data_IF_002243455750
#
_entry.id   IF_002243455750
#
_cell.length_a   1.000
_cell.length_b   1.000
_cell.length_c   1.000
_cell.angle_alpha   90.00
_cell.angle_beta   90.00
_cell.angle_gamma   90.00
#
_symmetry.space_group_name_H-M   'P 1'
#
loop_
_entity.id
_entity.type
_entity.pdbx_description
1 polymer ?
#
# COMPACT_ATOMS: atom_id res chain seq x y z
N UNK A 1 -5.32 35.89 38.17
CA UNK A 1 -4.58 37.66 37.48
C UNK A 1 -4.99 37.12 35.75
N UNK A 2 -5.76 38.24 34.72
CA UNK A 2 -5.89 37.42 33.55
C UNK A 2 -6.44 36.31 33.54
N UNK A 3 -7.87 36.35 33.95
CA UNK A 3 -8.74 35.61 32.63
C UNK A 3 -8.83 35.55 31.56
N UNK A 4 -8.50 35.15 30.94
CA UNK A 4 -8.45 35.71 29.13
C UNK A 4 -9.80 34.92 28.41
N UNK A 5 -10.59 36.16 28.63
CA UNK A 5 -12.01 36.47 27.82
C UNK A 5 -11.54 36.03 26.35
N UNK A 6 -11.90 34.89 25.70
CA UNK A 6 -12.49 34.52 24.09
C UNK A 6 -13.41 33.74 24.61
N UNK A 7 -14.17 33.97 24.28
CA UNK A 7 -15.52 33.43 24.07
C UNK A 7 -15.39 32.42 22.82
N UNK A 8 -15.88 31.55 22.78
CA UNK A 8 -15.96 29.87 21.83
C UNK A 8 -16.72 31.14 20.47
N UNK A 9 -15.68 31.65 19.49
CA UNK A 9 -16.30 32.32 18.49
C UNK A 9 -17.12 30.74 17.85
N UNK A 10 -18.30 31.19 17.42
CA UNK A 10 -19.10 29.86 16.94
C UNK A 10 -18.80 29.27 15.38
N UNK A 11 -18.71 28.11 15.81
CA UNK A 11 -17.88 26.94 15.02
C UNK A 11 -18.27 27.18 13.48
N UNK A 12 -19.55 27.89 13.43
CA UNK A 12 -20.33 28.45 12.20
C UNK A 12 -19.42 29.52 11.57
N UNK A 13 -19.08 30.76 12.03
CA UNK A 13 -18.10 31.43 12.00
C UNK A 13 -16.97 31.17 11.49
N UNK A 14 -15.88 29.88 11.81
CA UNK A 14 -14.84 29.26 11.32
C UNK A 14 -15.35 28.36 9.73
N UNK A 15 -16.83 27.40 10.22
CA UNK A 15 -17.43 27.20 8.75
C UNK A 15 -17.22 27.82 7.60
N UNK A 16 -17.87 29.09 8.16
CA UNK A 16 -18.74 30.33 6.53
C UNK A 16 -16.98 30.69 5.95
N UNK A 17 -15.68 31.09 7.30
CA UNK A 17 -14.19 30.93 7.00
C UNK A 17 -13.74 30.01 5.61
N UNK A 18 -14.08 28.70 5.71
CA UNK A 18 -13.81 27.35 5.21
C UNK A 18 -14.29 27.46 4.09
N UNK A 19 -15.88 27.68 3.90
CA UNK A 19 -16.19 27.70 2.84
C UNK A 19 -15.85 28.69 1.98
N UNK A 20 -15.94 30.24 2.14
CA UNK A 20 -15.39 30.88 1.31
C UNK A 20 -13.81 30.72 0.75
N UNK A 21 -13.15 30.51 2.01
CA UNK A 21 -11.76 30.08 1.55
C UNK A 21 -11.31 28.62 0.65
N UNK A 22 -12.52 27.71 0.12
CA UNK A 22 -12.77 26.82 -0.44
C UNK A 22 -12.85 27.26 -2.13
N UNK A 23 -14.04 27.99 -2.16
CA UNK A 23 -15.03 28.74 -2.93
C UNK A 23 -13.46 29.51 -3.66
N UNK A 24 -13.18 29.65 -2.96
CA UNK A 24 -12.03 30.97 -3.25
C UNK A 24 -10.78 30.23 -4.28
N UNK A 25 -10.22 29.11 -3.46
CA UNK A 25 -9.53 28.84 -4.27
C UNK A 25 -9.90 27.41 -5.39
N UNK A 26 -11.20 27.40 -5.35
CA UNK A 26 -11.93 26.66 -6.42
C UNK A 26 -12.04 27.47 -7.65
N UNK A 27 -12.27 29.32 -7.46
CA UNK A 27 -12.42 29.90 -8.61
C UNK A 27 -11.21 30.33 -9.34
N UNK A 28 -10.02 30.34 -8.48
CA UNK A 28 -8.61 30.65 -9.02
C UNK A 28 -8.12 29.74 -9.41
N UNK A 29 -8.45 28.43 -8.97
CA UNK A 29 -7.58 27.26 -9.31
C UNK A 29 -7.73 27.12 -10.89
N UNK A 30 -9.20 27.27 -11.25
CA UNK A 30 -9.78 27.44 -12.77
C UNK A 30 -9.25 28.29 -13.25
N UNK A 31 -8.96 29.84 -12.70
CA UNK A 31 -8.55 30.99 -13.67
C UNK A 31 -6.73 30.77 -13.88
N UNK A 32 -6.53 29.94 -13.10
CA UNK A 32 -5.06 30.23 -12.96
C UNK A 32 -4.34 28.41 -12.88
N UNK A 33 -4.93 27.41 -13.61
CA UNK A 33 -4.84 26.22 -13.77
C UNK A 33 -3.21 25.74 -13.75
N UNK A 34 -2.38 26.18 -14.47
CA UNK A 34 -0.91 26.21 -14.40
C UNK A 34 -0.59 26.15 -13.81
N UNK A 35 -0.64 27.37 -12.96
CA UNK A 35 -0.17 27.49 -11.59
C UNK A 35 -0.54 26.42 -10.05
N UNK A 36 -1.41 26.42 -10.27
CA UNK A 36 -2.03 25.36 -8.98
C UNK A 36 -1.82 24.19 -9.94
N UNK A 37 -1.31 23.76 -10.62
CA UNK A 37 -1.54 22.30 -11.15
C UNK A 37 0.67 21.84 -10.43
N UNK A 38 1.09 23.34 -10.05
CA UNK A 38 2.51 22.76 -9.47
C UNK A 38 2.55 23.13 -7.74
N UNK A 39 1.07 23.26 -7.72
CA UNK A 39 0.97 23.23 -5.66
C UNK A 39 0.52 22.37 -5.43
N UNK A 40 1.66 22.15 -4.52
CA UNK A 40 2.04 20.20 -3.57
C UNK A 40 2.60 20.60 -2.42
N UNK A 41 1.69 19.80 -1.48
CA UNK A 41 2.79 20.09 0.17
C UNK A 41 2.96 21.03 1.25
N UNK A 42 4.10 21.93 1.14
CA UNK A 42 3.73 23.21 1.42
C UNK A 42 3.83 24.60 0.91
N UNK A 43 3.56 24.09 -0.38
CA UNK A 43 3.57 25.32 -1.38
C UNK A 43 1.97 25.28 -1.63
N UNK A 44 1.27 24.16 -1.54
CA UNK A 44 -0.53 24.82 -1.08
C UNK A 44 -0.22 24.97 0.38
N UNK A 45 0.09 24.50 1.34
CA UNK A 45 -0.25 24.68 2.70
C UNK A 45 -0.62 26.62 2.60
N UNK A 46 0.76 27.03 2.26
CA UNK A 46 1.40 28.59 1.73
C UNK A 46 0.22 29.55 0.64
N UNK A 47 -0.43 29.26 -0.16
CA UNK A 47 -1.88 29.36 -0.58
C UNK A 47 -3.11 29.06 0.17
N UNK A 48 -2.68 28.47 0.21
CA UNK A 48 -4.26 28.17 1.49
C UNK A 48 -4.11 29.13 2.75
N UNK A 49 -3.10 29.43 3.22
CA UNK A 49 -2.69 30.54 4.72
C UNK A 49 -3.44 31.98 4.12
N UNK A 50 -2.56 31.91 2.55
CA UNK A 50 -2.73 33.70 1.86
C UNK A 50 -4.41 33.61 1.71
N UNK A 51 -4.87 32.56 1.22
CA UNK A 51 -6.33 33.01 0.47
C UNK A 51 -7.51 33.30 1.99
N UNK A 52 -7.09 31.90 3.42
CA UNK A 52 -7.63 31.85 4.21
C UNK A 52 -7.20 33.23 4.89
N UNK A 53 -6.42 33.98 5.05
CA UNK A 53 -5.89 35.72 5.62
C UNK A 53 -7.07 36.37 4.48
N UNK A 54 -6.79 36.33 3.49
CA UNK A 54 -7.55 37.41 2.71
C UNK A 54 -8.77 37.40 3.05
N UNK A 55 -9.61 36.21 3.23
CA UNK A 55 -11.00 35.70 3.55
C UNK A 55 -11.31 36.01 5.00
N UNK A 56 -10.41 36.04 6.11
CA UNK A 56 -10.76 36.31 7.31
C UNK A 56 -10.84 37.99 7.47
N UNK A 57 -10.48 38.59 6.42
CA UNK A 57 -10.55 40.08 6.71
C UNK A 57 -11.81 40.70 7.11
N UNK A 58 -12.38 41.51 8.22
CA UNK A 58 -13.61 42.04 8.93
C UNK A 58 -14.07 40.65 9.86
N UNK A 59 -13.77 39.12 9.78
CA UNK A 59 -14.23 38.69 10.51
C UNK A 59 -13.29 38.12 11.86
N UNK A 60 -14.20 37.74 12.76
CA UNK A 60 -13.27 37.11 14.54
C UNK A 60 -12.23 36.58 14.42
N UNK A 61 -11.79 36.10 12.56
CA UNK A 61 -10.60 35.59 12.65
C UNK A 61 -9.10 36.21 12.17
N UNK A 62 -9.83 37.60 11.69
CA UNK A 62 -8.61 38.61 10.98
C UNK A 62 -7.42 38.51 12.39
N UNK A 63 -6.36 38.39 11.56
CA UNK A 63 -4.98 38.33 12.61
C UNK A 63 -4.57 37.33 12.84
N UNK A 64 -5.46 36.39 13.28
CA UNK A 64 -5.70 35.10 14.55
C UNK A 64 -4.76 34.22 13.23
N UNK A 65 -4.53 34.17 12.06
CA UNK A 65 -4.59 32.84 11.09
C UNK A 65 -2.95 32.70 11.13
N UNK A 66 -2.02 31.60 11.66
CA UNK A 66 -0.92 31.72 11.52
C UNK A 66 -0.75 29.95 10.82
N UNK A 67 0.16 30.33 10.03
CA UNK A 67 1.36 28.88 9.34
C UNK A 67 1.87 28.22 10.73
N UNK A 68 1.45 27.16 10.29
CA UNK A 68 2.26 25.81 11.58
C UNK A 68 3.48 25.50 11.15
N UNK A 69 4.51 26.00 10.42
CA UNK A 69 6.20 25.17 10.30
C UNK A 69 6.95 24.25 11.21
N UNK A 70 7.29 22.88 10.68
CA UNK A 70 7.91 21.74 11.41
C UNK A 70 6.94 20.89 11.76
N UNK A 71 6.65 19.80 10.93
CA UNK A 71 5.82 18.55 11.64
C UNK A 71 4.90 19.09 12.24
N UNK A 72 4.26 19.62 12.50
CA UNK A 72 3.34 19.97 13.40
C UNK A 72 1.72 19.85 12.85
N UNK A 73 0.64 19.15 13.64
CA UNK A 73 -0.59 18.52 13.51
C UNK A 73 -1.30 19.77 14.13
N UNK A 74 -2.32 20.66 13.17
CA UNK A 74 -2.67 20.99 12.09
C UNK A 74 -1.43 21.77 11.13
N UNK A 75 -2.00 22.14 10.17
CA UNK A 75 -0.58 23.12 9.19
C UNK A 75 -0.98 24.78 9.55
N UNK A 76 -2.36 24.51 10.09
CA UNK A 76 -2.72 26.13 9.76
C UNK A 76 -3.83 26.31 11.17
N UNK A 77 -3.33 27.00 12.07
CA UNK A 77 -4.32 27.23 13.22
C UNK A 77 -5.11 28.74 13.15
N UNK A 78 -6.43 28.95 13.60
CA UNK A 78 -7.25 30.15 13.59
C UNK A 78 -7.37 30.27 15.00
N UNK A 79 -7.21 31.62 15.82
CA UNK A 79 -7.78 32.09 17.23
C UNK A 79 -7.25 31.19 18.05
N UNK A 80 -5.96 30.07 18.30
CA UNK A 80 -5.98 29.03 18.52
C UNK A 80 -6.49 28.09 19.51
N UNK A 81 -7.67 27.82 18.74
CA UNK A 81 -9.00 26.76 18.93
C UNK A 81 -8.88 25.89 17.89
N UNK A 82 -9.34 26.74 16.64
CA UNK A 82 -9.38 25.90 15.22
C UNK A 82 -7.93 25.35 14.48
N UNK A 83 -7.93 24.70 13.94
CA UNK A 83 -7.08 24.01 13.11
C UNK A 83 -7.59 23.69 11.32
N UNK A 84 -6.81 24.11 10.35
CA UNK A 84 -6.60 23.36 9.15
C UNK A 84 -5.55 22.49 8.62
N UNK A 85 -5.60 21.24 8.23
CA UNK A 85 -4.86 20.32 7.43
C UNK A 85 -4.91 20.31 6.32
N UNK A 86 -3.91 20.78 5.69
CA UNK A 86 -4.00 20.80 4.01
C UNK A 86 -3.34 19.74 3.39
N UNK A 87 -4.24 19.07 2.49
CA UNK A 87 -3.69 17.53 1.94
C UNK A 87 -3.90 17.90 0.33
N UNK A 88 -3.00 17.40 -0.91
CA UNK A 88 -3.26 17.12 -2.20
C UNK A 88 -2.81 15.92 -2.72
N UNK A 89 -3.16 15.79 -3.80
CA UNK A 89 -2.75 15.00 -4.67
C UNK A 89 -3.03 14.93 -6.11
N UNK A 90 -1.88 14.04 -6.94
CA UNK A 90 -1.95 14.52 -8.71
C UNK A 90 -2.78 13.61 -9.22
N UNK A 91 -3.71 12.50 -8.35
CA UNK A 91 -4.48 11.13 -8.83
C UNK A 91 -5.70 11.76 -8.69
N UNK A 92 -6.83 11.33 -9.78
CA UNK A 92 -8.18 11.64 -9.39
C UNK A 92 -8.70 11.07 -8.63
N UNK A 93 -8.28 11.43 -7.08
CA UNK A 93 -9.11 10.55 -6.02
C UNK A 93 -8.83 11.18 -5.00
N UNK A 94 -10.24 11.28 -4.34
CA UNK A 94 -10.05 11.68 -2.59
C UNK A 94 -9.97 11.17 -1.33
N UNK A 95 -9.00 9.92 -1.42
CA UNK A 95 -8.35 9.12 -0.74
C UNK A 95 -6.63 9.31 -0.78
N UNK A 96 -6.60 9.76 0.33
CA UNK A 96 -5.33 9.82 0.84
C UNK A 96 -4.94 8.84 2.19
N UNK A 97 -3.47 9.08 2.71
CA UNK A 97 -2.83 8.43 3.84
C UNK A 97 -2.95 9.88 4.97
N UNK A 98 -3.60 10.05 6.02
CA UNK A 98 -3.29 10.86 7.05
C UNK A 98 -2.60 10.84 8.12
N UNK A 99 -2.86 11.74 9.28
CA UNK A 99 -1.87 12.02 10.09
C UNK A 99 -2.33 10.14 11.23
N UNK A 100 -0.88 10.23 12.10
CA UNK A 100 -0.63 9.47 12.60
C UNK A 100 -1.63 9.13 13.87
N UNK A 101 -2.31 7.93 14.23
CA UNK A 101 -3.12 7.94 15.35
C UNK A 101 -2.71 8.55 16.55
N UNK A 102 -1.46 8.40 16.82
CA UNK A 102 -0.66 8.92 17.92
C UNK A 102 -1.29 10.01 18.14
N UNK A 103 -1.12 11.19 16.83
CA UNK A 103 -1.17 12.68 16.98
C UNK A 103 0.22 13.23 18.04
N UNK A 104 1.27 12.82 17.88
CA UNK A 104 2.30 13.06 19.19
C UNK A 104 2.83 14.35 18.18
N UNK A 105 2.58 15.14 17.34
CA UNK A 105 3.21 16.23 16.46
C UNK A 105 1.68 17.58 16.82
N UNK A 106 0.48 17.65 17.73
CA UNK A 106 -0.65 18.07 17.58
C UNK A 106 -0.24 19.10 18.32
N UNK A 107 -0.86 20.19 17.99
CA UNK A 107 -0.67 21.57 18.64
C UNK A 107 -1.50 21.55 19.98
N UNK A 108 -0.97 22.58 21.02
CA UNK A 108 -1.38 22.13 22.03
C UNK A 108 -3.12 23.26 21.72
N UNK A 109 -3.81 23.46 22.56
CA UNK A 109 -5.12 23.87 23.02
C UNK A 109 -6.20 24.06 21.34
N UNK A 110 -5.60 23.33 20.30
CA UNK A 110 -6.29 23.18 18.90
C UNK A 110 -7.81 22.38 19.56
N UNK A 111 -8.98 22.23 19.54
CA UNK A 111 -10.02 21.69 19.78
C UNK A 111 -10.58 20.81 18.51
N UNK A 112 -10.60 21.88 17.01
CA UNK A 112 -11.47 21.99 15.79
C UNK A 112 -10.44 21.41 14.76
N UNK A 113 -10.62 20.46 14.29
CA UNK A 113 -9.65 20.22 13.14
C UNK A 113 -10.45 19.98 11.65
N UNK A 114 -10.15 20.71 10.71
CA UNK A 114 -10.94 20.68 9.45
C UNK A 114 -9.93 20.11 8.35
N UNK A 115 -10.37 19.01 7.69
CA UNK A 115 -9.30 18.76 6.22
C UNK A 115 -9.74 19.65 4.89
N UNK A 116 -8.41 20.12 4.42
CA UNK A 116 -8.83 20.94 3.05
C UNK A 116 -7.81 19.89 2.65
N UNK A 117 -8.56 19.57 1.49
CA UNK A 117 -8.05 18.02 0.68
C UNK A 117 -7.95 19.31 -1.06
N UNK A 118 -6.74 19.30 -1.72
CA UNK A 118 -6.70 19.60 -3.08
C UNK A 118 -6.41 18.72 -3.76
N UNK A 119 -7.24 18.17 -4.68
CA UNK A 119 -7.04 17.32 -6.03
C UNK A 119 -6.72 17.95 -7.04
N UNK A 120 -5.45 18.04 -7.36
CA UNK A 120 -4.62 18.83 -8.13
C UNK A 120 -4.23 18.03 -9.48
N UNK A 121 -5.28 17.82 -10.09
CA UNK A 121 -5.31 17.20 -11.23
C UNK A 121 -6.75 17.63 -12.08
N UNK A 122 -6.81 17.78 -13.13
CA UNK A 122 -7.14 18.07 -14.04
C UNK A 122 -8.58 17.12 -14.53
N UNK A 123 -9.69 18.21 -14.19
CA UNK A 123 -10.43 19.79 -12.96
C UNK A 123 -9.60 19.66 -12.09
N UNK A 124 -9.33 20.73 -11.55
CA UNK A 124 -8.55 20.95 -10.10
C UNK A 124 -9.69 21.12 -8.88
N UNK A 125 -10.13 20.72 -8.06
CA UNK A 125 -11.22 20.40 -6.89
C UNK A 125 -10.48 20.50 -5.78
N UNK A 126 -11.02 21.41 -5.28
CA UNK A 126 -11.00 21.51 -3.81
C UNK A 126 -12.46 20.74 -2.66
N UNK A 127 -11.92 20.36 -1.64
CA UNK A 127 -13.27 19.88 -0.70
C UNK A 127 -12.47 20.20 0.79
N UNK A 128 -13.38 21.19 1.47
CA UNK A 128 -12.64 21.20 2.82
C UNK A 128 -14.04 20.39 3.87
N UNK A 129 -13.82 19.57 4.85
CA UNK A 129 -14.65 19.13 5.75
C UNK A 129 -14.45 18.36 6.83
N UNK A 130 -15.12 18.51 8.49
CA UNK A 130 -14.41 17.89 9.58
C UNK A 130 -13.11 17.16 9.72
N UNK A 131 -12.33 17.23 10.26
CA UNK A 131 -11.17 15.83 10.00
C UNK A 131 -11.49 14.55 10.10
N UNK A 132 -12.68 14.39 11.54
CA UNK A 132 -13.19 13.24 11.93
C UNK A 132 -13.85 12.54 11.06
N UNK A 133 -14.43 13.23 10.63
CA UNK A 133 -15.97 12.93 9.32
C UNK A 133 -15.32 12.58 8.34
N UNK A 134 -13.33 12.48 8.07
CA UNK A 134 -13.21 12.10 6.80
C UNK A 134 -12.26 10.60 6.98
N UNK A 135 -12.28 10.39 8.09
CA UNK A 135 -11.66 8.82 8.43
C UNK A 135 -12.07 7.67 8.80
N UNK A 136 -12.15 6.92 7.53
CA UNK A 136 -12.77 5.65 7.38
C UNK A 136 -12.23 4.42 7.72
N UNK A 137 -10.71 4.40 8.19
CA UNK A 137 -10.09 3.49 8.47
C UNK A 137 -8.60 3.84 8.86
N UNK A 138 -7.67 2.94 10.01
CA UNK A 138 -6.51 2.86 10.13
C UNK A 138 -5.39 2.32 9.00
N UNK A 139 -4.84 2.94 8.59
CA UNK A 139 -3.88 2.12 7.67
C UNK A 139 -2.28 1.99 8.46
N UNK A 140 -1.44 1.15 8.14
CA UNK A 140 -0.02 1.68 8.44
C UNK A 140 0.99 1.48 7.33
N UNK A 141 2.04 2.89 7.51
CA UNK A 141 2.91 2.97 6.54
C UNK A 141 4.50 3.08 7.25
N UNK A 142 4.08 3.94 8.20
CA UNK A 142 5.15 3.47 9.21
C UNK A 142 5.01 3.51 10.67
N UNK A 143 3.88 4.15 11.08
CA UNK A 143 3.00 4.33 12.64
C UNK A 143 1.60 4.01 11.79
N UNK A 144 0.74 3.58 13.07
CA UNK A 144 -0.80 3.79 12.29
C UNK A 144 -1.15 4.78 12.15
N UNK A 145 -1.63 5.29 11.03
CA UNK A 145 -2.03 6.61 10.50
C UNK A 145 -3.93 6.51 9.94
N UNK A 146 -4.41 7.14 10.28
CA UNK A 146 -6.31 6.84 9.81
C UNK A 146 -5.99 7.42 7.97
N UNK A 147 -7.01 7.01 7.52
CA UNK A 147 -6.75 6.47 5.91
C UNK A 147 -8.21 7.39 5.84
N UNK A 148 -7.91 8.57 4.97
CA UNK A 148 -8.56 9.66 4.57
C UNK A 148 -9.74 9.12 2.95
N UNK A 149 -10.87 9.75 3.16
CA UNK A 149 -11.73 9.93 1.86
C UNK A 149 -12.70 10.80 2.43
N UNK A 150 -12.91 11.77 1.23
CA UNK A 150 -12.84 13.68 1.72
C UNK A 150 -14.91 13.08 0.63
N UNK A 151 -15.42 11.95 0.17
CA UNK A 151 -16.04 11.03 -0.28
C UNK A 151 -17.13 10.63 0.61
N UNK A 152 -16.43 10.39 1.98
CA UNK A 152 -16.89 9.36 3.23
C UNK A 152 -18.67 9.72 3.50
N UNK A 153 -19.38 9.02 3.56
CA UNK A 153 -20.67 9.01 4.21
C UNK A 153 -20.81 9.06 5.56
N UNK A 154 -21.55 9.75 5.86
CA UNK A 154 -22.09 9.07 7.28
C UNK A 154 -21.93 8.10 7.80
N UNK A 155 -21.98 7.38 9.34
CA UNK A 155 -21.79 6.13 9.33
C UNK A 155 -20.80 5.28 9.40
N UNK A 156 -19.27 5.91 8.30
CA UNK A 156 -19.09 4.52 7.59
C UNK A 156 -17.11 5.58 8.29
N UNK A 157 -17.14 6.20 9.15
CA UNK A 157 -15.85 6.35 9.41
C UNK A 157 -15.41 5.39 10.41
N UNK A 158 -14.02 5.60 10.44
CA UNK A 158 -13.55 4.15 11.45
C UNK A 158 -14.22 4.22 13.50
N UNK A 159 -14.63 5.40 13.64
CA UNK A 159 -14.98 5.78 14.92
C UNK A 159 -16.46 5.16 15.24
N UNK A 160 -17.23 5.01 13.67
CA UNK A 160 -18.66 4.81 13.74
C UNK A 160 -18.51 3.01 13.82
N UNK A 161 -17.35 2.38 13.22
CA UNK A 161 -16.85 1.29 13.09
C UNK A 161 -16.74 0.67 14.32
N UNK A 162 -15.78 1.26 15.54
CA UNK A 162 -15.61 0.92 16.81
C UNK A 162 -16.14 1.45 18.16
N UNK A 163 -17.68 1.96 17.42
CA UNK A 163 -18.44 2.62 18.61
C UNK A 163 -17.91 3.22 19.80
N UNK A 164 -16.87 4.65 19.46
CA UNK A 164 -16.23 5.20 19.64
C UNK A 164 -16.01 6.68 18.98
N UNK A 165 -16.17 7.75 19.95
CA UNK A 165 -15.78 9.45 19.52
C UNK A 165 -14.40 9.65 19.56
N UNK A 166 -13.81 10.39 18.40
CA UNK A 166 -12.96 10.89 17.68
C UNK A 166 -11.90 11.41 18.92
N UNK A 167 -12.85 12.25 19.61
CA UNK A 167 -12.21 13.22 20.84
C UNK A 167 -12.13 12.64 22.11
N UNK A 168 -13.23 11.32 22.21
CA UNK A 168 -12.47 10.09 23.25
C UNK A 168 -11.28 9.55 22.86
N UNK A 169 -11.17 9.09 21.75
CA UNK A 169 -9.58 8.43 21.32
C UNK A 169 -8.36 9.21 21.50
N UNK A 170 -8.66 10.48 21.09
CA UNK A 170 -7.28 11.28 20.78
C UNK A 170 -6.91 11.58 22.55
N UNK A 171 -8.05 11.78 22.96
CA UNK A 171 -7.91 12.48 24.37
C UNK A 171 -7.20 10.58 25.34
N UNK A 172 -7.39 9.48 24.82
CA UNK A 172 -6.96 8.58 25.59
C UNK A 172 -5.35 8.28 25.81
N UNK A 173 -4.88 7.70 27.10
CA UNK A 173 -3.50 7.69 27.14
C UNK A 173 -3.10 6.76 26.08
N UNK A 174 -3.94 5.89 25.38
CA UNK A 174 -3.50 4.60 24.31
C UNK A 174 -4.49 4.82 23.23
N UNK A 175 -4.54 5.61 22.06
CA UNK A 175 -5.08 6.08 20.93
C UNK A 175 -5.47 5.13 19.80
N UNK A 176 -4.19 4.14 20.06
CA UNK A 176 -4.07 2.76 19.32
C UNK A 176 -4.93 1.37 19.71
N UNK A 177 -4.88 1.46 21.21
CA UNK A 177 -5.87 0.56 21.73
C UNK A 177 -7.00 -0.15 20.91
N UNK A 178 -7.96 0.98 20.80
CA UNK A 178 -9.49 0.60 20.39
C UNK A 178 -9.42 0.11 19.23
N UNK A 179 -8.71 0.79 18.39
CA UNK A 179 -8.21 0.11 16.72
C UNK A 179 -8.31 -1.37 16.73
N UNK A 180 -6.86 -1.49 17.74
CA UNK A 180 -6.63 -3.14 18.09
C UNK A 180 -7.41 -3.94 18.14
N UNK A 181 -8.28 -3.77 19.04
CA UNK A 181 -9.50 -4.70 19.71
C UNK A 181 -10.22 -4.88 18.77
N UNK A 182 -10.41 -3.73 17.75
CA UNK A 182 -12.10 -3.77 16.76
C UNK A 182 -11.38 -4.78 15.61
N UNK A 183 -9.63 -4.80 15.12
CA UNK A 183 -9.54 -5.58 14.01
C UNK A 183 -9.03 -6.57 14.53
N UNK A 184 -8.48 -6.84 16.18
CA UNK A 184 -8.51 -8.29 16.51
C UNK A 184 -9.61 -9.19 16.67
N UNK A 185 -10.77 -8.53 17.07
CA UNK A 185 -12.02 -9.36 17.05
C UNK A 185 -12.61 -9.54 15.39
N UNK A 186 -12.11 -9.14 14.02
CA UNK A 186 -12.02 -9.52 12.75
C UNK A 186 -11.05 -10.46 12.30
N UNK A 187 -10.18 -11.25 13.52
CA UNK A 187 -9.38 -12.27 12.28
C UNK A 187 -9.58 -13.52 12.78
N UNK A 188 -9.91 -14.42 11.22
CA UNK A 188 -10.32 -15.66 10.89
C UNK A 188 -9.25 -16.66 11.59
N UNK A 189 -9.49 -17.63 11.69
CA UNK A 189 -8.28 -18.59 12.46
C UNK A 189 -7.17 -18.35 11.78
N UNK A 190 -5.68 -18.40 12.03
CA UNK A 190 -4.74 -18.11 11.37
C UNK A 190 -4.19 -16.75 10.58
N UNK A 191 -5.04 -15.98 11.55
CA UNK A 191 -4.63 -14.57 11.22
C UNK A 191 -4.32 -13.77 12.11
N UNK A 192 -2.75 -12.66 12.38
CA UNK A 192 -2.56 -12.22 13.95
C UNK A 192 -2.02 -10.51 13.07
N UNK A 193 -2.52 -9.80 14.00
CA UNK A 193 -2.07 -8.46 14.27
C UNK A 193 -0.58 -8.54 14.86
N UNK A 194 -0.18 -8.06 13.94
CA UNK A 194 1.82 -7.95 14.29
C UNK A 194 2.51 -7.18 15.13
N UNK A 195 1.57 -6.04 15.29
CA UNK A 195 1.83 -5.26 16.26
C UNK A 195 2.06 -5.34 17.83
N UNK A 196 3.01 -6.35 18.25
CA UNK A 196 3.25 -6.26 19.72
C UNK A 196 4.80 -6.17 20.34
N UNK A 197 4.60 -5.00 20.96
CA UNK A 197 5.52 -4.89 21.67
C UNK A 197 7.23 -4.17 21.34
N UNK A 198 7.37 -2.77 20.15
CA UNK A 198 8.25 -2.19 19.73
C UNK A 198 7.77 -1.13 19.34
N UNK A 199 8.23 0.41 20.17
CA UNK A 199 8.24 1.65 19.78
C UNK A 199 8.88 2.10 18.66
N UNK A 200 10.18 1.29 17.62
CA UNK A 200 10.54 1.22 16.46
C UNK A 200 10.27 -0.12 16.00
N UNK A 201 9.62 0.43 14.64
CA UNK A 201 9.88 -0.69 13.72
C UNK A 201 8.74 -0.24 12.32
N UNK A 202 8.77 0.12 11.22
CA UNK A 202 8.14 0.19 10.01
C UNK A 202 7.56 -0.73 9.49
N UNK A 203 6.08 -1.12 9.12
CA UNK A 203 5.99 -1.68 7.88
C UNK A 203 4.77 -1.10 7.28
N UNK A 204 4.83 -1.64 5.58
CA UNK A 204 3.82 -1.38 4.59
C UNK A 204 2.89 -2.71 4.70
N UNK A 205 1.67 -2.31 4.89
CA UNK A 205 0.15 -3.44 4.80
C UNK A 205 0.20 -4.37 5.86
N UNK A 206 -1.12 -4.51 6.66
CA UNK A 206 -1.55 -4.88 7.59
C UNK A 206 -1.46 -6.67 8.07
N UNK A 207 -2.05 -7.42 7.64
CA UNK A 207 -2.50 -8.74 7.56
C UNK A 207 -1.27 -9.85 6.95
N UNK A 208 -0.52 -10.81 8.07
CA UNK A 208 -0.22 -12.01 7.61
C UNK A 208 -1.43 -12.64 7.46
N UNK A 209 -1.16 -13.09 6.69
CA UNK A 209 -2.10 -15.04 6.16
C UNK A 209 -1.39 -16.01 6.23
N UNK A 210 -1.80 -16.82 7.17
CA UNK A 210 -1.15 -18.29 6.49
C UNK A 210 -1.01 -18.92 5.64
N UNK A 211 -0.14 -19.59 4.93
CA UNK A 211 -0.87 -20.28 3.91
C UNK A 211 -2.07 -21.30 3.70
N UNK A 212 -2.29 -21.66 4.87
CA UNK A 212 -3.09 -22.93 4.89
C UNK A 212 -4.66 -22.29 4.70
N UNK A 213 -5.12 -20.77 4.93
CA UNK A 213 -5.92 -19.69 5.05
C UNK A 213 -6.02 -19.12 3.63
N UNK A 214 -5.30 -19.49 2.57
CA UNK A 214 -5.28 -19.18 1.39
C UNK A 214 -6.62 -20.05 0.60
N UNK A 215 -7.25 -19.55 -0.03
CA UNK A 215 -8.28 -20.19 -1.28
C UNK A 215 -7.56 -20.68 -2.20
N UNK A 216 -8.13 -21.86 -2.60
CA UNK A 216 -7.37 -22.67 -4.14
C UNK A 216 -6.74 -21.86 -5.04
N UNK A 217 -7.08 -20.59 -5.54
CA UNK A 217 -6.60 -20.01 -6.70
C UNK A 217 -5.02 -19.18 -6.01
N UNK A 218 -5.78 -18.09 -4.49
CA UNK A 218 -4.64 -17.99 -4.22
C UNK A 218 -3.25 -18.69 -3.74
N UNK A 219 -3.46 -20.01 -3.28
CA UNK A 219 -2.61 -20.92 -3.60
C UNK A 219 -1.39 -21.62 -5.14
N UNK A 220 -2.43 -21.63 -5.95
CA UNK A 220 -1.97 -22.18 -7.12
C UNK A 220 -1.17 -20.92 -7.79
N UNK A 221 -2.03 -19.29 -7.52
CA UNK A 221 -0.82 -18.29 -8.40
C UNK A 221 0.20 -18.43 -7.32
N UNK A 222 0.56 -18.44 -5.89
CA UNK A 222 1.43 -18.10 -5.37
C UNK A 222 2.79 -19.58 -5.64
N UNK A 223 2.20 -20.79 -5.85
CA UNK A 223 2.89 -21.75 -6.59
C UNK A 223 2.90 -21.89 -7.72
N UNK A 224 2.51 -21.22 -8.52
CA UNK A 224 3.43 -20.19 -10.43
C UNK A 224 4.23 -19.32 -10.00
N UNK A 225 4.01 -18.26 -9.67
CA UNK A 225 4.93 -17.50 -8.79
C UNK A 225 6.14 -17.63 -8.37
N UNK A 226 6.15 -18.79 -7.41
CA UNK A 226 7.83 -19.28 -7.05
C UNK A 226 7.88 -20.06 -8.20
N UNK A 227 7.60 -20.86 -9.04
CA UNK A 227 8.43 -21.30 -10.19
C UNK A 227 9.26 -20.34 -11.42
N UNK A 228 7.92 -19.15 -11.48
CA UNK A 228 8.43 -18.20 -12.55
C UNK A 228 9.74 -17.09 -11.86
N UNK A 229 9.50 -17.06 -10.16
CA UNK A 229 10.32 -16.48 -9.72
C UNK A 229 11.60 -16.79 -9.24
N UNK A 230 11.42 -17.99 -8.70
CA UNK A 230 12.57 -18.89 -8.15
C UNK A 230 12.69 -20.21 -8.70
N UNK A 231 13.51 -20.00 -10.05
CA UNK A 231 13.70 -21.86 -10.51
C UNK A 231 14.83 -22.19 -9.71
N UNK A 232 15.84 -22.04 -8.88
CA UNK A 232 16.65 -22.59 -7.77
C UNK A 232 15.48 -23.88 -7.10
N UNK A 233 14.37 -23.73 -7.12
CA UNK A 233 13.37 -24.72 -6.57
C UNK A 233 13.21 -25.67 -7.32
N UNK A 234 13.82 -26.20 -8.76
CA UNK A 234 13.96 -27.17 -9.16
C UNK A 234 15.39 -27.60 -8.69
N UNK A 235 16.17 -27.39 -7.92
CA UNK A 235 17.55 -27.71 -7.76
C UNK A 235 17.37 -28.88 -6.48
N UNK A 236 18.99 -29.35 -5.91
CA UNK A 236 19.20 -30.08 -5.03
C UNK A 236 19.21 -29.48 -3.91
N UNK A 237 19.67 -28.11 -3.59
CA UNK A 237 20.00 -27.47 -2.67
C UNK A 237 19.19 -27.65 -1.48
N UNK A 238 19.50 -27.73 -0.52
CA UNK A 238 18.57 -27.75 0.95
C UNK A 238 17.97 -26.21 0.80
N UNK A 239 18.63 -24.98 0.78
CA UNK A 239 18.39 -23.62 0.96
C UNK A 239 17.80 -23.22 -0.86
N UNK A 240 17.11 -24.41 -1.55
CA UNK A 240 16.51 -23.71 -2.76
C UNK A 240 15.19 -23.10 -2.47
N UNK A 241 14.36 -23.24 -0.98
CA UNK A 241 13.15 -22.62 -0.69
C UNK A 241 13.00 -21.10 -0.20
N UNK A 242 14.53 -21.07 0.58
CA UNK A 242 14.58 -19.46 1.13
C UNK A 242 14.03 -18.34 0.65
N UNK A 243 14.48 -18.13 -0.83
CA UNK A 243 13.93 -16.82 -1.29
C UNK A 243 13.00 -16.90 -1.69
N UNK A 244 11.71 -18.16 -1.72
CA UNK A 244 10.70 -17.86 -2.15
C UNK A 244 9.72 -17.86 -0.70
N UNK A 245 10.61 -18.66 0.67
CA UNK A 245 9.54 -18.50 1.73
C UNK A 245 10.04 -16.47 1.92
N UNK A 246 11.42 -15.94 1.98
CA UNK A 246 11.31 -15.06 2.12
C UNK A 246 10.45 -14.23 1.52
N UNK A 247 10.55 -14.18 -0.05
CA UNK A 247 9.55 -13.43 -0.91
C UNK A 247 8.29 -13.17 -0.27
N UNK A 248 7.54 -14.72 0.02
CA UNK A 248 6.40 -14.98 0.26
C UNK A 248 6.22 -14.34 2.04
N UNK A 249 6.59 -14.60 2.73
CA UNK A 249 6.51 -14.16 4.41
C UNK A 249 7.03 -12.39 4.19
N UNK A 250 7.64 -11.88 4.12
CA UNK A 250 8.27 -10.37 3.70
C UNK A 250 7.55 -9.85 2.42
N UNK A 251 7.54 -10.26 1.42
CA UNK A 251 7.03 -9.27 -0.05
C UNK A 251 5.43 -9.55 0.26
N UNK A 252 4.64 -10.87 0.25
CA UNK A 252 3.90 -11.46 0.29
C UNK A 252 2.41 -11.35 1.44
N UNK A 253 3.33 -11.37 2.98
CA UNK A 253 2.91 -11.64 4.27
C UNK A 253 2.14 -12.86 4.19
N UNK A 254 2.73 -13.60 3.67
CA UNK A 254 2.42 -15.11 3.88
C UNK A 254 3.36 -16.11 4.05
N UNK A 255 2.87 -16.61 5.54
CA UNK A 255 3.55 -17.46 6.27
C UNK A 255 3.30 -18.77 5.89
N UNK A 256 4.04 -19.31 4.92
CA UNK A 256 3.75 -21.36 4.55
C UNK A 256 4.92 -21.83 5.92
N UNK A 257 4.58 -22.85 6.80
CA UNK A 257 5.38 -23.62 7.38
C UNK A 257 5.79 -25.07 6.31
N UNK A 258 5.06 -25.50 5.52
CA UNK A 258 5.45 -26.30 4.45
C UNK A 258 5.70 -25.69 3.37
N UNK A 259 6.56 -25.22 3.28
CA UNK A 259 6.82 -24.43 1.73
C UNK A 259 7.42 -25.66 0.96
N UNK A 260 8.12 -26.52 1.28
CA UNK A 260 8.64 -27.81 0.52
C UNK A 260 7.68 -28.67 0.05
N UNK A 261 6.53 -29.04 0.78
CA UNK A 261 5.43 -29.93 0.15
C UNK A 261 4.78 -29.30 -0.97
N UNK A 262 4.57 -27.89 -1.00
CA UNK A 262 4.29 -27.06 -1.95
C UNK A 262 4.77 -28.16 -3.48
N UNK A 263 6.23 -27.97 -3.57
CA UNK A 263 6.64 -28.26 -4.90
C UNK A 263 6.99 -29.71 -4.90
N UNK A 264 7.05 -30.63 -4.16
CA UNK A 264 7.63 -31.92 -3.60
C UNK A 264 6.58 -32.83 -3.24
N UNK A 265 5.13 -32.63 -2.36
CA UNK A 265 4.87 -33.48 -2.30
C UNK A 265 4.12 -34.50 -3.42
N UNK A 266 4.12 -35.73 -2.94
CA UNK A 266 3.84 -36.91 -4.40
C UNK A 266 4.62 -37.07 -4.89
N UNK A 267 5.62 -38.05 -4.67
CA UNK A 267 6.66 -38.92 -5.02
C UNK A 267 7.51 -38.49 -6.38
N UNK A 268 7.43 -39.38 -7.59
CA UNK A 268 8.01 -39.41 -9.10
C UNK A 268 6.74 -39.71 -9.61
N UNK A 269 7.09 -39.15 -10.77
CA UNK A 269 5.60 -39.16 -11.85
C UNK A 269 6.31 -39.32 -13.05
N UNK A 270 5.63 -39.43 -14.17
CA UNK A 270 5.90 -39.90 -15.67
C UNK A 270 5.32 -38.96 -16.42
N UNK A 271 5.68 -38.56 -17.41
CA UNK A 271 5.60 -37.04 -18.33
C UNK A 271 6.54 -37.49 -19.77
N UNK A 272 5.47 -37.53 -20.78
CA UNK A 272 5.34 -37.28 -22.47
C UNK A 272 5.68 -35.85 -22.72
N UNK A 273 6.80 -35.48 -23.65
CA UNK A 273 7.24 -33.84 -23.81
C UNK A 273 7.22 -34.74 -25.26
N UNK A 274 6.94 -34.10 -26.31
CA UNK A 274 7.06 -34.46 -28.18
C UNK A 274 7.95 -35.48 -28.28
N UNK A 275 7.00 -36.69 -28.09
CA UNK A 275 7.32 -37.93 -27.79
C UNK A 275 8.04 -38.34 -27.15
N UNK A 276 9.38 -37.94 -26.37
CA UNK A 276 10.05 -38.24 -25.32
C UNK A 276 9.42 -38.84 -24.37
N UNK A 277 9.61 -39.97 -23.80
CA UNK A 277 8.84 -40.35 -22.33
C UNK A 277 9.69 -40.08 -21.36
N UNK A 278 9.50 -39.23 -20.25
CA UNK A 278 10.34 -38.96 -19.10
C UNK A 278 10.06 -39.86 -18.19
N UNK A 279 10.37 -40.65 -17.60
CA UNK A 279 10.09 -41.51 -16.47
C UNK A 279 11.07 -41.49 -15.08
N UNK A 280 10.21 -41.34 -13.85
CA UNK A 280 10.28 -41.39 -12.66
C UNK A 280 10.66 -39.94 -12.39
N UNK A 281 10.34 -38.75 -12.94
CA UNK A 281 10.29 -37.57 -12.56
C UNK A 281 9.89 -36.95 -11.18
N UNK A 282 11.27 -36.19 -10.11
CA UNK A 282 11.00 -35.69 -9.28
C UNK A 282 9.97 -34.94 -9.38
N UNK A 283 8.89 -34.87 -8.01
CA UNK A 283 7.23 -33.94 -8.23
C UNK A 283 7.39 -32.58 -8.70
N UNK A 284 8.57 -32.44 -8.26
CA UNK A 284 9.21 -30.45 -8.58
C UNK A 284 9.06 -30.58 -10.01
N UNK A 285 9.36 -31.53 -10.80
CA UNK A 285 9.92 -31.37 -12.14
C UNK A 285 8.24 -31.41 -13.12
N UNK A 286 7.57 -32.39 -12.31
CA UNK A 286 6.43 -33.31 -12.65
C UNK A 286 5.11 -31.77 -12.66
N UNK A 287 4.67 -31.20 -11.56
CA UNK A 287 4.30 -29.85 -11.54
C UNK A 287 4.84 -28.58 -12.12
N UNK A 288 5.93 -28.40 -12.37
CA UNK A 288 6.51 -27.52 -13.33
C UNK A 288 6.14 -27.62 -14.51
N UNK A 289 6.63 -28.55 -15.50
CA UNK A 289 6.22 -29.38 -16.55
C UNK A 289 4.59 -29.02 -17.02
N UNK A 290 3.84 -29.36 -16.04
CA UNK A 290 2.54 -29.51 -16.10
C UNK A 290 1.81 -28.53 -16.22
N UNK A 291 2.65 -27.42 -15.63
CA UNK A 291 2.18 -25.97 -15.53
C UNK A 291 3.23 -24.82 -16.16
N UNK A 292 4.08 -25.66 -17.06
CA UNK A 292 4.62 -24.54 -17.87
C UNK A 292 4.36 -23.55 -19.06
N UNK A 293 2.63 -23.72 -18.94
CA UNK A 293 2.30 -22.50 -19.63
C UNK A 293 1.95 -21.12 -19.21
N UNK A 294 1.71 -21.69 -18.14
CA UNK A 294 1.23 -20.49 -16.72
C UNK A 294 2.47 -19.73 -16.24
N UNK A 295 3.61 -20.78 -15.72
CA UNK A 295 4.88 -20.38 -15.14
C UNK A 295 5.55 -19.06 -16.55
N UNK A 296 5.46 -19.85 -17.47
CA UNK A 296 6.24 -18.98 -18.55
C UNK A 296 5.24 -17.51 -18.29
N UNK A 297 3.80 -17.72 -18.96
CA UNK A 297 2.99 -16.58 -19.35
C UNK A 297 2.92 -15.60 -18.19
N UNK A 298 3.03 -15.57 -16.85
CA UNK A 298 3.44 -14.97 -15.79
C UNK A 298 4.72 -14.65 -15.58
N UNK A 299 5.70 -15.37 -16.21
CA UNK A 299 7.28 -14.84 -16.04
C UNK A 299 7.30 -13.76 -17.25
N UNK A 300 6.93 -13.82 -18.60
CA UNK A 300 6.97 -12.67 -19.66
C UNK A 300 6.03 -11.74 -18.98
N UNK A 301 5.47 -11.79 -18.67
CA UNK A 301 4.14 -10.61 -18.58
C UNK A 301 4.54 -10.12 -16.77
N UNK A 302 5.41 -10.34 -16.14
CA UNK A 302 6.30 -9.20 -15.06
C UNK A 302 7.26 -8.51 -15.58
N UNK A 303 7.57 -7.55 -14.87
CA UNK A 303 8.01 -6.55 -15.48
C UNK A 303 9.79 -6.72 -14.95
N UNK A 304 10.92 -6.20 -16.03
CA UNK A 304 12.57 -6.56 -15.75
C UNK A 304 12.55 -5.90 -14.74
N UNK A 305 12.48 -4.85 -14.28
CA UNK A 305 12.57 -4.29 -12.75
C UNK A 305 12.11 -4.78 -11.98
N UNK A 306 11.12 -5.95 -11.49
CA UNK A 306 10.87 -6.75 -10.31
C UNK A 306 11.40 -8.05 -10.85
N UNK A 307 11.56 -8.40 -11.78
CA UNK A 307 12.66 -9.49 -11.51
C UNK A 307 14.29 -9.40 -11.18
N UNK A 308 14.60 -8.13 -11.56
CA UNK A 308 15.69 -7.58 -11.18
C UNK A 308 16.12 -7.27 -9.61
N UNK A 309 15.06 -6.63 -9.38
CA UNK A 309 14.87 -6.69 -7.66
C UNK A 309 15.29 -7.82 -6.99
N UNK A 310 14.05 -9.00 -7.64
CA UNK A 310 13.96 -10.68 -6.89
C UNK A 310 15.44 -11.08 -7.36
N UNK A 311 15.99 -11.05 -8.32
CA UNK A 311 17.22 -11.57 -8.77
C UNK A 311 18.78 -10.92 -8.41
N UNK A 312 18.20 -10.12 -7.95
CA UNK A 312 19.18 -8.90 -7.83
C UNK A 312 19.87 -8.21 -8.77
N UNK A 313 19.75 -8.19 -10.07
CA UNK A 313 20.60 -7.78 -11.41
C UNK A 313 20.28 -6.84 -11.91
N UNK A 314 20.81 -6.53 -13.01
CA UNK A 314 20.83 -5.28 -13.31
C UNK A 314 20.09 -5.35 -15.16
N UNK A 315 19.99 -6.82 -15.12
CA UNK A 315 19.81 -6.88 -16.70
C UNK A 315 18.69 -6.01 -17.47
N UNK A 316 19.06 -5.39 -18.44
CA UNK A 316 18.49 -3.96 -18.64
C UNK A 316 17.38 -4.56 -20.34
N UNK A 317 17.57 -5.78 -21.06
CA UNK A 317 16.73 -5.91 -21.94
C UNK A 317 15.93 -7.39 -21.48
N UNK A 318 14.50 -7.79 -22.34
CA UNK A 318 13.87 -8.98 -21.83
C UNK A 318 14.27 -10.02 -22.50
N UNK A 319 14.78 -10.12 -23.82
CA UNK A 319 15.90 -11.15 -24.03
C UNK A 319 16.92 -11.85 -23.05
N UNK A 320 17.89 -10.81 -22.51
CA UNK A 320 18.60 -11.36 -21.60
C UNK A 320 18.17 -11.89 -20.18
N UNK A 321 16.96 -10.86 -20.24
CA UNK A 321 16.33 -11.51 -18.80
C UNK A 321 15.92 -13.15 -19.48
N UNK A 322 14.99 -13.44 -20.33
CA UNK A 322 14.54 -14.73 -20.77
C UNK A 322 15.91 -15.87 -20.95
N UNK A 323 16.62 -15.38 -20.89
CA UNK A 323 18.49 -16.53 -21.17
C UNK A 323 18.36 -16.30 -19.62
N UNK A 324 18.63 -15.94 -19.18
CA UNK A 324 19.14 -15.52 -17.70
C UNK A 324 17.86 -16.54 -16.87
N UNK A 325 16.79 -16.96 -17.04
CA UNK A 325 15.89 -17.40 -16.80
C UNK A 325 15.69 -19.20 -17.20
N UNK A 326 16.14 -18.97 -18.65
CA UNK A 326 16.73 -20.50 -18.94
C UNK A 326 17.65 -21.03 -18.40
N UNK A 327 18.69 -20.55 -18.36
CA UNK A 327 19.74 -20.99 -17.60
C UNK A 327 19.84 -21.37 -16.20
N UNK A 328 18.93 -20.03 -15.41
CA UNK A 328 18.82 -20.88 -14.36
C UNK A 328 17.54 -22.26 -14.05
N UNK A 329 16.52 -22.11 -14.64
CA UNK A 329 15.75 -23.39 -15.20
C UNK A 329 16.61 -24.59 -14.76
N UNK A 330 17.40 -24.76 -16.23
CA UNK A 330 18.11 -25.96 -16.89
C UNK A 330 19.46 -26.49 -15.87
N UNK A 331 20.13 -25.34 -15.16
CA UNK A 331 21.03 -25.13 -14.42
C UNK A 331 20.29 -26.35 -12.64
N UNK A 332 19.33 -25.56 -12.78
CA UNK A 332 18.90 -25.72 -11.58
C UNK A 332 18.19 -27.72 -11.57
N UNK A 333 16.98 -27.42 -12.67
CA UNK A 333 16.50 -29.28 -13.56
C UNK A 333 17.59 -29.97 -13.71
N UNK A 334 18.63 -30.18 -14.25
CA UNK A 334 19.70 -30.67 -14.62
C UNK A 334 20.45 -31.51 -13.27
N UNK A 335 20.60 -30.57 -12.01
CA UNK A 335 21.34 -31.43 -10.89
C UNK A 335 19.84 -32.76 -10.59
N UNK A 336 18.88 -32.40 -10.62
CA UNK A 336 18.32 -33.48 -10.45
C UNK A 336 17.45 -34.40 -11.28
N UNK A 337 17.51 -34.06 -12.23
CA UNK A 337 17.14 -35.48 -13.74
C UNK A 337 17.90 -35.17 -14.62
N UNK A 338 18.20 -36.66 -15.24
CA UNK A 338 18.91 -36.30 -17.07
C UNK A 338 17.34 -36.60 -17.90
N UNK A 339 18.15 -35.14 -18.73
CA UNK A 339 16.54 -35.15 -19.71
C UNK A 339 16.81 -36.20 -20.78
N UNK A 340 18.22 -36.87 -20.86
CA UNK A 340 18.75 -37.80 -21.76
C UNK A 340 18.66 -37.07 -23.22
N UNK A 341 17.67 -37.60 -24.34
CA UNK A 341 17.82 -37.17 -25.47
C UNK A 341 16.64 -36.08 -26.01
N UNK A 342 15.94 -35.76 -24.80
CA UNK A 342 15.49 -34.29 -25.37
C UNK A 342 16.08 -33.24 -24.73
N UNK A 343 15.87 -32.43 -25.42
CA UNK A 343 16.30 -31.00 -25.71
C UNK A 343 15.43 -30.52 -25.04
N UNK A 344 15.72 -30.83 -23.42
CA UNK A 344 14.61 -29.28 -22.62
C UNK A 344 15.02 -27.58 -22.99
N UNK A 345 16.32 -27.65 -22.93
CA UNK A 345 16.39 -26.27 -23.21
C UNK A 345 15.87 -25.43 -24.06
N UNK A 346 16.24 -26.16 -25.57
CA UNK A 346 14.78 -25.78 -26.58
C UNK A 346 13.33 -26.05 -26.49
N UNK A 347 13.18 -27.31 -25.67
CA UNK A 347 11.47 -27.01 -25.51
C UNK A 347 11.32 -25.64 -24.30
N UNK A 348 12.28 -24.99 -23.40
CA UNK A 348 11.75 -24.18 -22.69
C UNK A 348 12.06 -23.30 -23.62
N UNK A 349 12.41 -22.89 -24.51
CA UNK A 349 12.75 -21.70 -25.07
C UNK A 349 11.44 -21.36 -26.34
N UNK A 350 10.87 -22.26 -26.74
CA UNK A 350 10.04 -23.03 -27.51
C UNK A 350 8.55 -22.35 -26.75
N UNK A 351 8.53 -22.81 -25.20
CA UNK A 351 7.07 -22.15 -24.71
C UNK A 351 7.46 -20.61 -24.24
N UNK A 352 8.87 -20.49 -24.06
CA UNK A 352 9.18 -18.48 -23.69
C UNK A 352 8.77 -17.89 -25.26
N UNK A 353 8.56 -18.34 -26.44
CA UNK A 353 8.95 -17.95 -27.50
C UNK A 353 7.41 -17.65 -27.81
N UNK A 354 6.63 -19.04 -27.69
CA UNK A 354 4.86 -19.08 -28.12
C UNK A 354 4.34 -17.72 -26.81
N UNK A 355 4.86 -17.61 -25.52
CA UNK A 355 4.17 -16.90 -24.73
C UNK A 355 4.52 -15.32 -24.89
N UNK A 356 5.55 -15.06 -25.43
CA UNK A 356 6.17 -13.72 -25.95
C UNK A 356 5.03 -13.55 -27.09
N UNK A 357 4.86 -13.87 -27.97
CA UNK A 357 3.88 -14.19 -29.44
C UNK A 357 2.06 -13.58 -29.29
N UNK A 358 1.89 -14.45 -28.23
CA UNK A 358 0.40 -14.08 -27.13
C UNK A 358 0.54 -13.09 -26.39
N UNK A 359 1.80 -11.89 -25.93
CA UNK A 359 1.50 -10.65 -25.80
C UNK A 359 2.00 -9.52 -26.25
N UNK A 360 2.39 -9.89 -28.19
CA UNK A 360 2.36 -9.00 -28.76
C UNK A 360 0.68 -8.33 -29.30
#
# INVERSE_FOLDING_TARGET
MLISVNKEVANSDFEQLLNLTTDTLQETSTKETNRYLKLLGNKLEDEVYDVMCSCSVNTPFEGTIELISGQKFPDIIANNFYGVEVKSTKQNLWKTTGNSVLESTRVEDIQRIYMLFGKIFDPIEFKCRPYEDCLYDVIVTHSPRYAIDMNLSIGKTIFDKIDLEYDTIRQSPNPIKPFKEYYRNKLSEGQELWWLDNEEYKPDSIIFKIWNSLNKKEKDKFTILGYAYFPEILGKQQTKFDKFTLWLSVKQRIICPNVRDLFTAGGRGNITIENSKLSALPKALVKFINNIDLIVNEFVSTDIEKLNEIWRTDIKTRNEINEEWIRKTIKASAMIYNFGTLNFEKWIEDKINNATKAHK
#
